data_IF_139439632458
#
_entry.id   IF_139439632458
#
_cell.length_a   1.000
_cell.length_b   1.000
_cell.length_c   1.000
_cell.angle_alpha   90.00
_cell.angle_beta   90.00
_cell.angle_gamma   90.00
#
_symmetry.space_group_name_H-M   'P 1'
#
loop_
_entity.id
_entity.type
_entity.pdbx_description
1 polymer ?
#
# COMPACT_ATOMS: atom_id res chain seq x y z
N UNK A 1 3.91 8.43 24.16
CA UNK A 1 5.82 7.58 24.00
C UNK A 1 6.21 8.16 22.71
N UNK A 2 6.78 9.09 22.64
CA UNK A 2 7.77 9.37 21.46
C UNK A 2 8.89 8.36 21.30
N UNK A 3 9.12 8.05 20.21
CA UNK A 3 10.00 6.64 19.88
C UNK A 3 11.17 7.67 19.30
N UNK A 4 12.04 7.88 19.50
CA UNK A 4 13.40 8.16 18.73
C UNK A 4 13.53 7.38 17.27
N UNK A 5 12.96 5.90 17.30
CA UNK A 5 13.40 5.43 15.67
C UNK A 5 13.03 6.64 14.32
N UNK A 6 14.36 6.34 13.72
CA UNK A 6 12.96 6.63 12.12
C UNK A 6 12.18 6.10 11.66
N UNK A 7 10.84 6.83 11.39
CA UNK A 7 10.04 5.94 10.48
C UNK A 7 10.46 4.55 9.09
N UNK A 8 11.81 5.41 8.46
CA UNK A 8 12.42 4.89 7.77
C UNK A 8 13.02 3.94 7.88
N UNK A 9 13.31 3.44 9.48
CA UNK A 9 13.86 1.97 9.62
C UNK A 9 12.46 1.15 10.17
N UNK A 10 11.41 1.41 10.30
CA UNK A 10 10.33 0.42 10.81
C UNK A 10 9.65 0.07 9.51
N UNK A 11 9.06 1.25 8.79
CA UNK A 11 8.11 1.07 7.52
C UNK A 11 8.75 -0.08 6.49
N UNK A 12 7.44 -0.78 5.99
CA UNK A 12 6.95 -1.69 4.98
C UNK A 12 7.93 -1.28 3.85
N UNK A 13 8.93 -1.48 2.99
CA UNK A 13 9.27 -0.56 2.05
C UNK A 13 8.61 -1.48 0.77
N UNK A 14 8.22 -2.76 0.80
CA UNK A 14 7.35 -2.93 -0.21
C UNK A 14 6.12 -3.33 0.11
N UNK A 15 5.26 -2.10 -0.65
CA UNK A 15 3.66 -2.56 -0.21
C UNK A 15 3.01 -3.24 -1.23
N UNK A 16 2.01 -3.57 -1.11
CA UNK A 16 0.98 -3.63 -2.55
C UNK A 16 0.25 -2.66 -2.82
N UNK A 17 0.29 -2.31 -4.12
CA UNK A 17 -0.11 -1.38 -4.52
C UNK A 17 -0.46 -1.67 -5.94
N UNK A 18 -1.56 -0.58 -6.29
CA UNK A 18 -2.68 -0.55 -7.24
C UNK A 18 -2.50 0.84 -8.13
N UNK A 19 -2.74 1.01 -9.86
CA UNK A 19 -3.06 2.27 -10.65
C UNK A 19 -4.51 3.14 -10.18
N UNK A 20 -4.59 3.98 -10.32
CA UNK A 20 -5.30 4.97 -9.93
C UNK A 20 -6.96 4.54 -10.71
N UNK A 21 -6.66 3.50 -11.94
CA UNK A 21 -7.52 3.20 -12.96
C UNK A 21 -7.94 1.68 -12.50
N UNK A 22 -7.45 1.23 -11.38
CA UNK A 22 -7.35 -0.32 -10.29
C UNK A 22 -9.44 -0.52 -10.19
N UNK A 23 -10.03 -1.27 -10.68
CA UNK A 23 -11.78 -1.69 -10.17
C UNK A 23 -11.57 -1.85 -9.16
N UNK A 24 -12.64 -1.53 -7.94
CA UNK A 24 -12.87 -2.24 -6.41
C UNK A 24 -12.57 -3.92 -6.82
N UNK A 25 -12.98 -4.85 -7.93
CA UNK A 25 -13.09 -6.19 -7.86
C UNK A 25 -11.34 -6.58 -7.68
N UNK A 26 -10.70 -6.08 -8.48
CA UNK A 26 -9.30 -6.13 -8.62
C UNK A 26 -8.62 -5.94 -7.42
N UNK A 27 -8.67 -4.45 -6.52
CA UNK A 27 -8.11 -4.19 -5.44
C UNK A 27 -8.97 -4.99 -4.66
N UNK A 28 -9.67 -6.17 -4.36
CA UNK A 28 -10.05 -6.88 -3.24
C UNK A 28 -9.27 -8.28 -4.17
N UNK A 29 -9.30 -8.56 -4.90
CA UNK A 29 -8.69 -9.30 -5.20
C UNK A 29 -6.61 -9.03 -4.90
N UNK A 30 -6.54 -8.24 -5.17
CA UNK A 30 -4.99 -8.44 -4.54
C UNK A 30 -4.95 -8.36 -2.98
N UNK A 31 -5.87 -7.82 -2.42
CA UNK A 31 -6.05 -7.61 -0.95
C UNK A 31 -6.26 -9.13 -0.48
N UNK A 32 -7.09 -10.06 -0.83
CA UNK A 32 -7.29 -11.50 -0.66
C UNK A 32 -5.68 -12.18 -1.21
N UNK A 33 -5.09 -11.56 -2.18
CA UNK A 33 -4.17 -12.85 -2.92
C UNK A 33 -2.82 -12.43 -1.63
N UNK A 34 -2.63 -11.23 -1.44
CA UNK A 34 -1.59 -10.68 -0.67
C UNK A 34 -1.73 -11.16 0.93
N UNK A 35 -2.84 -11.68 1.27
CA UNK A 35 -3.32 -11.12 2.88
C UNK A 35 -2.96 -9.56 3.71
N UNK A 36 -3.52 -8.74 3.10
CA UNK A 36 -3.39 -7.43 3.57
C UNK A 36 -4.99 -6.82 3.28
N UNK A 37 -5.37 -5.73 4.16
CA UNK A 37 -6.54 -5.38 4.71
C UNK A 37 -6.59 -3.81 3.79
N UNK A 38 -5.40 -3.08 2.98
CA UNK A 38 -5.37 -2.24 2.26
C UNK A 38 -4.24 -2.28 1.06
N UNK A 39 -4.49 -1.36 0.31
CA UNK A 39 -3.66 -1.14 -0.71
C UNK A 39 -3.28 0.00 -1.09
N UNK A 40 -2.07 0.55 -1.42
CA UNK A 40 -1.52 1.74 -2.07
C UNK A 40 -2.33 2.20 -2.88
N UNK A 41 -2.72 3.36 -3.59
CA UNK A 41 -3.52 3.88 -4.59
C UNK A 41 -2.55 4.45 -5.57
N UNK A 42 -1.31 4.33 -6.75
CA UNK A 42 -0.73 5.45 -6.99
C UNK A 42 -1.56 6.21 -8.45
N UNK A 43 -0.73 7.66 -8.67
CA UNK A 43 -1.06 8.18 -9.83
C UNK A 43 -0.28 8.32 -10.60
N UNK A 44 0.62 7.95 -11.96
CA UNK A 44 1.69 8.22 -12.18
C UNK A 44 3.15 8.44 -11.79
N UNK A 45 2.53 7.04 -10.29
CA UNK A 45 3.71 6.56 -9.83
C UNK A 45 3.74 7.25 -8.15
N UNK A 46 2.70 8.29 -7.68
CA UNK A 46 2.66 9.11 -6.50
C UNK A 46 1.35 8.77 -6.45
N UNK A 47 1.18 8.56 -4.41
CA UNK A 47 0.62 8.23 -3.77
C UNK A 47 -0.71 8.90 -3.93
N UNK A 48 -1.83 8.64 -4.28
CA UNK A 48 -3.33 9.30 -3.99
C UNK A 48 -3.98 8.84 -2.82
#
# INVERSE_FOLDING_TARGET
METDIPLRDVMVREVVKGDIDLTVLEAAKLMRRYKVDSIVVLDHGDPV
#
